data_IF_049513121921
#
_entry.id   IF_049513121921
#
_cell.length_a   1.000
_cell.length_b   1.000
_cell.length_c   1.000
_cell.angle_alpha   90.00
_cell.angle_beta   90.00
_cell.angle_gamma   90.00
#
_symmetry.space_group_name_H-M   'P 1'
#
loop_
_entity.id
_entity.type
_entity.pdbx_description
1 polymer ?
#
# COMPACT_ATOMS: atom_id res chain seq x y z
N UNK A 1 -9.27 -15.17 -2.19
CA UNK A 1 -9.29 -15.13 -3.43
C UNK A 1 -7.41 -15.93 -3.99
N UNK A 2 -6.45 -15.55 -2.91
CA UNK A 2 -5.09 -16.31 -3.06
C UNK A 2 -5.11 -17.22 -3.11
N UNK A 3 -6.18 -17.92 -1.91
CA UNK A 3 -5.96 -19.52 -1.78
C UNK A 3 -6.95 -20.16 -2.78
N UNK A 4 -7.67 -19.35 -3.89
CA UNK A 4 -8.22 -20.15 -4.83
C UNK A 4 -7.78 -19.96 -5.90
N UNK A 5 -6.63 -19.92 -6.26
CA UNK A 5 -5.79 -20.05 -7.23
C UNK A 5 -5.27 -18.26 -8.22
N UNK A 6 -5.41 -17.20 -7.15
CA UNK A 6 -5.11 -16.08 -7.58
C UNK A 6 -3.82 -15.76 -8.07
N UNK A 7 -3.02 -16.75 -7.48
CA UNK A 7 -1.37 -16.78 -7.06
C UNK A 7 -0.91 -18.04 -7.86
N UNK A 8 -1.73 -18.64 -8.39
CA UNK A 8 -0.80 -20.00 -9.51
C UNK A 8 -0.69 -19.81 -10.60
N UNK A 9 0.02 -20.59 -11.86
CA UNK A 9 0.77 -20.17 -12.64
C UNK A 9 1.50 -18.62 -12.69
N UNK A 10 1.98 -17.55 -11.58
CA UNK A 10 2.40 -17.05 -12.33
C UNK A 10 4.09 -16.86 -10.82
N UNK A 11 4.65 -16.26 -11.37
CA UNK A 11 6.17 -16.02 -10.81
C UNK A 11 6.97 -14.94 -11.08
N UNK A 12 5.89 -13.81 -10.15
CA UNK A 12 6.57 -12.30 -10.01
C UNK A 12 7.75 -12.09 -9.32
N UNK A 13 8.78 -11.62 -9.66
CA UNK A 13 10.30 -11.09 -9.20
C UNK A 13 9.69 -10.26 -7.96
N UNK A 14 8.76 -9.68 -8.30
CA UNK A 14 8.35 -8.58 -6.91
C UNK A 14 6.71 -8.48 -7.01
N UNK A 15 6.18 -8.17 -5.85
CA UNK A 15 4.73 -8.20 -5.16
C UNK A 15 4.74 -7.10 -4.38
N UNK A 16 4.02 -5.99 -4.94
CA UNK A 16 3.53 -4.74 -4.41
C UNK A 16 2.57 -4.78 -3.83
N UNK A 17 1.77 -4.97 -2.34
CA UNK A 17 1.03 -4.26 -1.96
C UNK A 17 0.48 -3.15 -0.91
N UNK A 18 -0.63 -2.61 -1.34
CA UNK A 18 -0.85 -2.01 -0.21
C UNK A 18 -2.82 -2.11 0.25
N UNK A 19 -2.90 -2.31 0.93
CA UNK A 19 -4.21 -2.93 1.48
C UNK A 19 -4.47 -2.54 2.97
N UNK A 20 -5.78 -2.63 3.17
CA UNK A 20 -6.30 -2.39 4.35
C UNK A 20 -7.31 -0.85 4.38
N UNK A 21 -7.54 -0.19 3.72
CA UNK A 21 -8.26 0.99 3.55
C UNK A 21 -9.57 1.12 3.90
N UNK A 22 -9.75 -0.30 3.41
CA UNK A 22 -11.55 -0.47 3.14
C UNK A 22 -11.93 -1.26 4.38
N UNK A 23 -11.09 -1.12 5.56
CA UNK A 23 -11.54 -1.99 6.62
C UNK A 23 -11.27 -0.54 7.91
N UNK A 24 -10.70 0.72 7.32
CA UNK A 24 -11.20 1.49 8.23
C UNK A 24 -12.02 2.88 7.43
N UNK A 25 -13.25 2.28 7.26
CA UNK A 25 -14.60 2.75 7.54
C UNK A 25 -15.04 3.83 8.20
N UNK A 26 -15.09 4.97 8.49
CA UNK A 26 -16.53 5.73 9.22
C UNK A 26 -17.65 5.02 9.03
N UNK A 27 -18.37 4.74 9.76
CA UNK A 27 -19.96 4.53 10.76
C UNK A 27 -20.92 4.09 9.67
N UNK A 28 -20.57 2.38 9.12
CA UNK A 28 -21.80 2.12 9.65
C UNK A 28 -22.03 1.49 10.66
N UNK A 29 -23.43 1.85 10.77
CA UNK A 29 -23.92 1.43 12.67
C UNK A 29 -23.85 -0.27 12.02
N UNK A 30 -23.83 -0.58 11.11
CA UNK A 30 -23.92 -2.44 11.09
C UNK A 30 -22.86 -3.18 11.21
N UNK A 31 -21.83 -2.22 10.81
CA UNK A 31 -20.06 -2.72 10.82
C UNK A 31 -19.08 -1.77 11.72
N UNK A 32 -18.79 -1.89 12.90
CA UNK A 32 -17.79 -0.78 13.23
C UNK A 32 -16.67 -1.33 12.56
N UNK A 33 -15.81 0.13 12.56
CA UNK A 33 -14.36 -0.28 11.90
C UNK A 33 -13.53 -1.16 12.87
N UNK A 34 -12.65 -2.32 11.92
CA UNK A 34 -11.69 -2.96 12.61
C UNK A 34 -10.64 -2.15 13.53
N UNK A 35 -10.43 -3.08 14.60
CA UNK A 35 -9.03 -2.79 15.05
C UNK A 35 -7.94 -2.77 14.45
N UNK A 36 -7.14 -1.62 14.45
CA UNK A 36 -5.70 -1.38 13.96
C UNK A 36 -4.83 -2.92 13.68
N UNK A 37 -4.92 -3.90 15.12
CA UNK A 37 -4.30 -5.12 14.98
C UNK A 37 -5.06 -5.86 14.41
N UNK A 38 -6.53 -6.34 14.06
CA UNK A 38 -7.14 -6.87 13.47
C UNK A 38 -6.60 -6.90 11.80
N UNK A 39 -6.70 -5.70 11.71
CA UNK A 39 -6.56 -4.96 9.88
C UNK A 39 -5.20 -5.44 9.82
N UNK A 40 -3.77 -5.35 11.21
CA UNK A 40 -2.34 -5.57 10.98
C UNK A 40 -2.59 -7.32 10.50
N UNK A 41 -3.36 -7.63 11.64
CA UNK A 41 -3.42 -9.51 11.38
C UNK A 41 -3.43 -10.18 10.05
N UNK A 42 -4.82 -9.65 9.48
CA UNK A 42 -5.42 -9.58 8.49
C UNK A 42 -3.99 -9.26 7.06
N UNK A 43 -3.30 -8.30 7.25
CA UNK A 43 -3.07 -8.05 6.51
C UNK A 43 -1.13 -8.62 6.40
N UNK A 44 -0.97 -9.64 7.47
CA UNK A 44 0.16 -10.15 7.90
C UNK A 44 -0.33 -11.56 7.59
N UNK A 45 -1.69 -11.98 7.28
CA UNK A 45 -1.78 -13.81 7.05
C UNK A 45 -1.72 -13.35 5.37
N UNK A 46 -2.36 -12.02 4.83
CA UNK A 46 -2.13 -12.18 3.36
C UNK A 46 -0.51 -11.97 3.08
N UNK A 47 0.76 -11.60 3.54
CA UNK A 47 1.87 -11.85 3.38
C UNK A 47 2.45 -13.40 3.50
N UNK A 48 1.80 -13.55 4.41
CA UNK A 48 2.48 -14.99 4.73
C UNK A 48 2.20 -16.21 3.81
N UNK A 49 0.42 -16.08 3.44
CA UNK A 49 0.46 -16.63 2.26
C UNK A 49 1.12 -16.50 0.56
N UNK A 50 0.83 -15.44 0.22
CA UNK A 50 1.91 -14.85 -0.93
C UNK A 50 3.41 -14.97 -0.18
N UNK A 51 3.92 -15.37 0.70
CA UNK A 51 5.77 -15.67 0.58
C UNK A 51 5.40 -17.31 0.52
N UNK A 52 4.23 -18.42 1.21
CA UNK A 52 4.56 -20.01 0.85
C UNK A 52 3.75 -19.73 -0.63
N UNK A 53 2.99 -19.28 -1.72
CA UNK A 53 2.93 -19.59 -2.58
C UNK A 53 3.82 -18.92 -4.18
N UNK A 54 4.46 -17.90 -3.20
CA UNK A 54 5.31 -17.62 -4.34
C UNK A 54 7.31 -17.36 -3.82
N UNK A 55 7.46 -18.81 -3.30
CA UNK A 55 8.66 -18.65 -2.25
C UNK A 55 9.63 -17.72 -3.18
N UNK A 56 9.86 -17.71 -4.10
CA UNK A 56 11.09 -17.07 -5.22
C UNK A 56 10.63 -15.41 -4.91
N UNK A 57 9.50 -14.98 -5.02
CA UNK A 57 9.15 -13.31 -5.03
C UNK A 57 9.55 -12.54 -3.92
N UNK A 58 9.99 -11.45 -3.98
CA UNK A 58 10.00 -10.30 -3.29
C UNK A 58 8.61 -9.55 -2.30
N UNK A 59 8.24 -9.04 -1.46
CA UNK A 59 7.24 -8.52 -1.26
C UNK A 59 7.31 -7.26 -0.45
N UNK A 60 6.96 -6.02 -1.44
CA UNK A 60 6.72 -4.57 -0.75
C UNK A 60 5.20 -4.51 -0.37
N UNK A 61 5.33 -3.98 0.87
CA UNK A 61 3.81 -3.78 1.93
C UNK A 61 4.13 -2.29 1.85
N UNK A 62 3.58 -1.62 1.15
CA UNK A 62 3.26 -0.06 1.67
C UNK A 62 2.68 0.00 2.50
N UNK A 63 2.95 1.57 3.42
CA UNK A 63 1.55 1.75 4.17
C UNK A 63 0.71 2.68 3.70
N UNK A 64 -0.67 1.97 4.14
CA UNK A 64 -1.95 3.02 3.67
C UNK A 64 -1.89 4.03 3.25
N UNK A 65 -2.37 4.58 2.68
CA UNK A 65 -1.98 6.19 1.82
C UNK A 65 -2.66 7.02 3.53
N UNK A 66 -2.31 8.23 3.42
CA UNK A 66 -3.25 9.34 4.13
C UNK A 66 -4.81 9.70 3.80
N UNK A 67 -5.31 9.79 4.90
CA UNK A 67 -6.91 10.46 4.76
C UNK A 67 -7.27 11.61 5.44
N UNK A 68 -8.26 12.01 5.13
CA UNK A 68 -8.70 13.24 5.62
C UNK A 68 -8.23 13.45 7.07
N UNK A 69 -7.93 14.09 8.28
CA UNK A 69 -8.30 14.06 9.07
C UNK A 69 -9.81 13.76 9.92
N UNK A 70 -9.30 13.19 10.84
CA UNK A 70 -10.25 12.73 11.51
C UNK A 70 -10.40 10.84 11.87
N UNK A 71 -11.27 10.01 12.72
CA UNK A 71 -11.05 9.30 12.98
C UNK A 71 -10.42 8.05 12.48
N UNK A 72 -10.75 7.92 10.92
CA UNK A 72 -10.15 6.83 10.51
C UNK A 72 -8.82 7.14 9.79
N UNK A 73 -8.00 8.27 9.80
CA UNK A 73 -6.84 8.97 10.08
C UNK A 73 -6.22 8.46 10.93
N UNK A 74 -6.54 8.33 11.79
CA UNK A 74 -5.96 7.95 13.51
C UNK A 74 -5.86 6.76 13.41
N UNK A 75 -6.72 5.97 12.66
CA UNK A 75 -6.33 4.24 12.65
C UNK A 75 -5.71 3.99 11.94
N UNK A 76 -5.50 4.56 10.20
CA UNK A 76 -4.46 4.37 9.10
C UNK A 76 -3.36 4.78 9.96
N UNK A 77 -2.95 5.76 10.66
CA UNK A 77 -1.80 5.59 11.34
C UNK A 77 -1.36 4.63 12.81
N UNK A 78 -2.64 4.37 13.29
CA UNK A 78 -2.05 2.91 14.07
C UNK A 78 -1.84 1.59 13.32
N UNK A 79 -2.51 1.43 12.49
CA UNK A 79 -2.11 0.53 11.81
C UNK A 79 -0.65 0.75 11.08
N UNK A 80 -0.57 1.97 10.41
CA UNK A 80 0.84 2.15 9.61
C UNK A 80 1.80 1.80 10.47
N UNK A 81 1.92 1.84 12.10
CA UNK A 81 2.99 1.79 12.97
C UNK A 81 3.28 0.48 13.48
N UNK A 82 2.11 -0.12 12.86
CA UNK A 82 2.32 -2.00 12.77
C UNK A 82 3.19 -2.68 11.51
N UNK A 83 3.04 -2.21 11.09
CA UNK A 83 3.51 -2.44 9.32
C UNK A 83 5.14 -2.88 9.23
N UNK A 84 6.01 -1.92 9.62
CA UNK A 84 7.04 -2.52 9.94
C UNK A 84 7.64 -3.54 10.66
N UNK A 85 6.87 -4.31 11.48
CA UNK A 85 6.72 -5.28 11.95
C UNK A 85 7.18 -6.91 10.94
N UNK A 86 6.36 -6.11 9.56
CA UNK A 86 6.29 -7.31 8.67
C UNK A 86 7.65 -7.98 7.93
N UNK A 87 8.68 -6.36 7.86
CA UNK A 87 9.84 -6.66 7.01
C UNK A 87 10.48 -7.57 7.78
N UNK A 88 11.18 -8.53 7.24
CA UNK A 88 12.17 -9.53 7.33
C UNK A 88 13.41 -9.13 7.00
N UNK A 89 13.75 -7.99 6.28
CA UNK A 89 14.94 -7.30 5.32
C UNK A 89 15.39 -8.45 4.02
N UNK A 90 14.88 -9.57 4.14
CA UNK A 90 15.12 -10.81 2.83
C UNK A 90 14.27 -10.66 1.76
N UNK A 91 13.22 -10.91 2.32
CA UNK A 91 11.78 -11.18 1.67
C UNK A 91 10.60 -10.27 1.43
N UNK A 92 10.61 -9.46 2.72
CA UNK A 92 9.68 -8.60 2.81
C UNK A 92 9.85 -7.66 3.74
N UNK A 93 9.65 -6.18 2.79
CA UNK A 93 9.98 -5.15 2.91
C UNK A 93 8.72 -4.35 3.69
N UNK A 94 9.03 -3.18 4.24
CA UNK A 94 7.99 -2.18 4.23
C UNK A 94 8.79 -0.68 3.51
N UNK A 95 7.52 -0.19 3.25
CA UNK A 95 7.95 1.00 2.68
C UNK A 95 6.90 2.15 3.14
N UNK A 96 7.43 3.21 3.80
CA UNK A 96 6.18 4.50 3.90
C UNK A 96 6.68 5.63 2.83
N UNK A 97 5.62 5.67 2.00
CA UNK A 97 5.73 7.29 1.44
C UNK A 97 4.97 7.90 1.41
N UNK A 98 4.42 7.92 2.20
CA UNK A 98 3.08 9.04 3.05
C UNK A 98 3.66 10.38 3.11
N UNK A 99 4.58 10.82 3.52
CA UNK A 99 4.96 12.20 3.75
C UNK A 99 4.87 12.80 1.65
N UNK A 100 4.50 12.14 0.66
CA UNK A 100 4.62 12.66 -0.75
C UNK A 100 2.92 13.34 -0.79
N UNK A 101 2.32 12.36 0.07
CA UNK A 101 0.50 12.70 -0.15
C UNK A 101 0.14 13.84 0.98
N UNK A 102 1.52 14.37 1.72
CA UNK A 102 1.18 15.65 3.18
C UNK A 102 1.64 16.75 2.51
N UNK A 103 0.84 17.87 2.58
CA UNK A 103 1.60 18.92 3.15
C UNK A 103 2.99 19.58 3.74
N UNK A 104 3.49 20.36 3.82
CA UNK A 104 4.69 20.95 4.65
C UNK A 104 4.09 20.66 5.85
N UNK A 105 2.73 21.12 6.26
CA UNK A 105 2.10 21.58 7.60
C UNK A 105 1.24 19.84 8.18
N UNK A 106 2.04 19.45 7.53
CA UNK A 106 1.55 17.45 7.22
C UNK A 106 -0.07 17.32 7.62
N UNK A 107 -0.77 18.19 6.93
CA UNK A 107 -2.11 18.01 5.96
C UNK A 107 -1.93 16.74 4.97
N UNK A 108 -3.24 16.03 4.86
CA UNK A 108 -3.80 16.03 3.56
C UNK A 108 -3.51 16.73 2.03
N UNK A 109 -2.91 16.55 1.28
CA UNK A 109 -2.32 17.36 -0.16
C UNK A 109 -3.35 16.78 -1.26
N UNK A 110 -4.67 17.61 -1.07
CA UNK A 110 -5.68 17.56 -1.48
C UNK A 110 -5.51 17.35 -3.40
N UNK A 111 -4.25 17.75 -3.79
CA UNK A 111 -4.42 17.73 -5.30
C UNK A 111 -4.21 16.91 -5.75
N UNK A 112 -3.58 15.63 -4.78
CA UNK A 112 -3.33 14.14 -5.21
C UNK A 112 -4.29 13.39 -5.39
N UNK A 113 -6.04 13.35 -4.30
CA UNK A 113 -6.34 12.82 -4.77
C UNK A 113 -7.83 13.30 -5.33
N UNK A 114 -9.35 12.47 -5.38
CA UNK A 114 -9.98 12.73 -6.48
C UNK A 114 -10.78 13.20 -5.31
N UNK A 115 -12.28 13.73 -5.71
CA UNK A 115 -13.05 14.47 -4.58
C UNK A 115 -13.66 13.53 -3.35
N UNK A 116 -13.41 12.31 -3.13
CA UNK A 116 -13.55 11.74 -2.33
C UNK A 116 -13.09 11.77 -1.02
N UNK A 117 -11.45 12.44 -1.72
CA UNK A 117 -10.15 12.74 -0.45
C UNK A 117 -9.78 10.73 -0.12
N UNK A 118 -9.89 9.81 -1.11
CA UNK A 118 -9.11 8.55 -0.48
C UNK A 118 -8.92 7.72 -1.89
N UNK A 119 -9.50 8.23 -2.69
CA UNK A 119 -8.64 7.15 -4.55
C UNK A 119 -7.67 8.38 -4.84
N UNK A 120 -6.30 8.22 -5.19
CA UNK A 120 -5.71 9.08 -5.77
C UNK A 120 -6.32 9.47 -7.33
N UNK A 121 -5.82 10.49 -7.82
CA UNK A 121 -6.17 11.65 -9.14
C UNK A 121 -4.66 11.16 -9.75
N UNK A 122 -4.94 11.53 -11.17
CA UNK A 122 -4.04 10.64 -11.89
C UNK A 122 -3.01 11.06 -11.58
N UNK A 123 -2.13 12.95 -11.03
CA UNK A 123 -1.25 13.18 -10.22
C UNK A 123 -1.06 12.27 -9.24
N UNK A 124 -1.91 11.83 -8.48
CA UNK A 124 -1.74 11.00 -7.04
C UNK A 124 -0.82 9.57 -7.62
N UNK A 125 -1.39 9.23 -8.77
CA UNK A 125 -0.81 8.20 -9.45
C UNK A 125 0.76 8.25 -9.91
N UNK A 126 0.61 9.32 -11.07
CA UNK A 126 1.95 10.06 -11.19
C UNK A 126 3.16 9.73 -9.66
N UNK A 127 2.48 10.58 -9.06
CA UNK A 127 3.52 10.82 -7.51
C UNK A 127 3.84 8.92 -6.92
N UNK A 128 2.84 8.33 -6.88
CA UNK A 128 3.19 6.85 -6.26
C UNK A 128 4.65 6.23 -7.32
N UNK A 129 3.74 6.14 -8.75
CA UNK A 129 4.61 5.74 -9.40
C UNK A 129 6.35 6.04 -9.37
N UNK A 130 6.28 7.32 -9.52
CA UNK A 130 7.59 7.74 -9.54
C UNK A 130 8.79 7.32 -8.18
N UNK A 131 8.00 7.59 -6.80
CA UNK A 131 8.47 6.93 -6.25
C UNK A 131 8.63 5.51 -5.88
N UNK A 132 7.92 4.61 -6.65
CA UNK A 132 8.35 2.94 -7.55
C UNK A 132 9.58 2.54 -7.77
N UNK A 133 10.14 3.87 -8.89
CA UNK A 133 11.00 3.73 -9.47
C UNK A 133 12.57 2.94 -8.68
N UNK A 134 12.94 4.11 -7.66
CA UNK A 134 14.16 3.25 -6.77
C UNK A 134 13.88 2.04 -6.30
N UNK A 135 12.68 1.85 -5.80
CA UNK A 135 11.85 0.72 -5.38
C UNK A 135 12.47 -0.79 -6.31
N UNK A 136 11.85 -0.24 -7.61
CA UNK A 136 11.73 -1.22 -8.53
C UNK A 136 13.24 -1.88 -9.08
N UNK A 137 13.94 -0.34 -9.15
CA UNK A 137 15.85 -0.90 -9.77
C UNK A 137 16.32 -1.38 -8.38
N UNK A 138 15.87 -1.04 -6.95
CA UNK A 138 16.64 -1.98 -5.77
C UNK A 138 16.63 -3.13 -5.96
N UNK A 139 15.10 -3.64 -6.37
CA UNK A 139 14.67 -4.91 -6.78
C UNK A 139 15.26 -6.00 -7.90
N UNK A 140 16.16 -5.42 -8.76
CA UNK A 140 16.35 -5.85 -9.93
C UNK A 140 15.42 -5.45 -10.82
N UNK A 141 14.66 -5.42 -10.59
CA UNK A 141 13.40 -4.85 -11.90
C UNK A 141 14.08 -3.45 -12.89
N UNK A 142 13.86 -3.94 -14.32
CA UNK A 142 13.94 -2.86 -15.15
C UNK A 142 12.87 -1.69 -15.24
N UNK A 143 12.32 -0.51 -14.86
CA UNK A 143 11.86 0.36 -15.25
C UNK A 143 11.69 1.34 -16.68
N UNK A 144 10.79 0.89 -17.30
CA UNK A 144 10.74 1.15 -18.76
C UNK A 144 10.84 2.67 -18.52
N UNK A 145 11.03 3.66 -19.19
CA UNK A 145 11.70 5.25 -18.73
C UNK A 145 10.15 5.86 -19.44
N UNK A 146 9.87 5.25 -20.50
CA UNK A 146 8.96 5.69 -21.59
C UNK A 146 7.27 5.30 -20.99
N UNK A 147 6.97 4.17 -20.10
CA UNK A 147 5.63 3.36 -19.24
C UNK A 147 5.16 4.19 -18.74
N UNK A 148 5.48 5.36 -18.36
CA UNK A 148 4.73 6.48 -17.41
C UNK A 148 4.28 7.71 -19.12
N UNK A 149 3.75 6.97 -19.61
CA UNK A 149 2.85 7.62 -20.78
C UNK A 149 3.11 9.20 -20.69
N UNK A 150 4.09 9.78 -21.64
CA UNK A 150 3.63 10.79 -22.55
C UNK A 150 3.25 10.66 -23.36
N UNK A 151 1.96 10.32 -23.69
CA UNK A 151 0.74 10.60 -24.34
C UNK A 151 0.14 12.17 -24.46
N UNK A 152 0.75 12.36 -25.48
CA UNK A 152 0.45 13.80 -26.21
C UNK A 152 -1.14 14.08 -26.14
#
# INVERSE_FOLDING_TARGET
RIRNGALEEISPKLVTMMIGTNNLHEDKKAYPPDRPENIFAGIRAIVNEARTRLPKSRIVVFSIFPRKAGPAYERVKAVNALLPQLADGKRVFHVDINSLFLSDKGLLNKSLFDRDLLHLNKQGYLTWATAMKPLLKKHGLRVNPNALGQKD
#
